data_IF_481379820593
#
_entry.id   IF_481379820593
#
_cell.length_a   1.000
_cell.length_b   1.000
_cell.length_c   1.000
_cell.angle_alpha   90.00
_cell.angle_beta   90.00
_cell.angle_gamma   90.00
#
_symmetry.space_group_name_H-M   'P 1'
#
loop_
_entity.id
_entity.type
_entity.pdbx_description
1 polymer ?
#
# COMPACT_ATOMS: atom_id res chain seq x y z
N UNK A 1 -9.88 15.56 -4.36
CA UNK A 1 -10.68 15.35 -4.50
C UNK A 1 -10.49 13.95 -5.59
N UNK A 2 -10.96 12.85 -4.69
CA UNK A 2 -10.72 11.27 -5.00
C UNK A 2 -11.30 10.99 -5.82
N UNK A 3 -11.32 10.64 -7.36
CA UNK A 3 -12.23 10.12 -8.37
C UNK A 3 -12.24 8.84 -8.27
N UNK A 4 -13.24 8.17 -8.68
CA UNK A 4 -13.71 6.64 -8.33
C UNK A 4 -12.41 6.20 -8.89
N UNK A 5 -12.62 4.78 -7.79
CA UNK A 5 -11.42 3.96 -7.76
C UNK A 5 -12.62 2.31 -8.09
N UNK A 6 -13.42 2.71 -9.60
CA UNK A 6 -13.84 1.59 -9.56
C UNK A 6 -13.63 0.51 -10.48
N UNK A 7 -13.16 -0.52 -9.92
CA UNK A 7 -12.49 -1.44 -10.46
C UNK A 7 -11.68 -2.83 -9.46
N UNK A 8 -11.12 -2.24 -9.04
CA UNK A 8 -10.32 -3.41 -7.99
C UNK A 8 -10.84 -3.44 -6.24
N UNK A 9 -11.07 -4.93 -6.08
CA UNK A 9 -11.40 -4.75 -4.81
C UNK A 9 -10.00 -4.36 -3.54
N UNK A 10 -10.15 -3.40 -3.45
CA UNK A 10 -8.92 -3.03 -2.28
C UNK A 10 -9.36 -3.57 -1.21
N UNK A 11 -8.90 -3.52 -0.29
CA UNK A 11 -9.56 -4.09 1.93
C UNK A 11 -9.73 -3.03 1.87
N UNK A 12 -11.24 -2.70 2.34
CA UNK A 12 -11.35 -1.51 3.66
C UNK A 12 -10.64 -0.83 4.35
N UNK A 13 -9.97 -2.32 5.23
CA UNK A 13 -9.36 -1.85 6.04
C UNK A 13 -7.75 -1.31 6.10
N UNK A 14 -7.68 -0.97 4.37
CA UNK A 14 -5.96 0.04 4.33
C UNK A 14 -6.92 1.44 4.48
N UNK A 15 -5.82 1.87 5.04
CA UNK A 15 -5.51 3.47 5.17
C UNK A 15 -4.35 3.63 3.97
N UNK A 16 -4.93 4.80 3.72
CA UNK A 16 -4.20 5.67 2.65
C UNK A 16 -3.63 6.61 3.12
N UNK A 17 -2.76 7.08 3.45
CA UNK A 17 -1.88 8.33 4.50
C UNK A 17 -0.92 9.12 3.23
N UNK A 18 -1.19 10.18 3.15
CA UNK A 18 -0.69 11.00 1.77
C UNK A 18 0.43 11.56 2.35
N UNK A 19 2.07 11.83 2.36
CA UNK A 19 3.05 12.31 2.78
C UNK A 19 3.00 13.80 2.28
N UNK A 20 3.25 13.68 0.62
CA UNK A 20 3.43 14.66 0.39
C UNK A 20 2.56 13.98 -1.31
N UNK A 21 2.69 15.19 -2.47
CA UNK A 21 1.63 15.28 -3.47
C UNK A 21 1.99 14.32 -3.92
N UNK A 22 3.07 13.53 -4.10
CA UNK A 22 3.67 12.64 -4.95
C UNK A 22 4.21 11.16 -3.77
N UNK A 23 3.51 11.20 -2.48
CA UNK A 23 4.12 9.81 -1.86
C UNK A 23 2.66 9.56 -0.86
N UNK A 24 2.75 8.34 -0.52
CA UNK A 24 1.63 7.88 0.62
C UNK A 24 2.48 6.39 1.21
N UNK A 25 1.49 6.83 2.52
CA UNK A 25 1.52 5.40 3.07
C UNK A 25 0.54 4.75 3.63
N UNK A 26 0.84 3.52 3.36
CA UNK A 26 -0.22 2.30 3.73
C UNK A 26 -0.50 1.82 4.46
N UNK A 27 -1.59 1.77 5.09
CA UNK A 27 -1.24 0.95 6.53
C UNK A 27 -2.61 -0.30 6.49
N UNK A 28 -2.66 -0.31 7.76
CA UNK A 28 -3.88 -1.52 8.09
C UNK A 28 -4.18 -0.85 9.37
N UNK A 29 -5.82 -0.80 9.28
CA UNK A 29 -6.63 0.16 10.29
C UNK A 29 -6.97 -0.86 11.43
N UNK A 30 -6.47 -2.57 11.06
CA UNK A 30 -6.86 -2.99 11.75
C UNK A 30 -5.94 -3.68 13.24
N UNK A 31 -4.67 -2.77 13.15
CA UNK A 31 -3.69 -2.75 13.71
C UNK A 31 -3.07 -1.39 14.46
N UNK A 32 -3.26 -1.99 15.59
CA UNK A 32 -3.26 -0.55 16.70
C UNK A 32 -2.32 0.42 16.08
N UNK A 33 -2.73 2.18 15.93
CA UNK A 33 -1.73 2.84 15.37
C UNK A 33 -0.35 3.22 15.87
N UNK A 34 -0.18 3.16 16.99
CA UNK A 34 1.51 2.90 18.01
C UNK A 34 1.51 1.68 17.28
N UNK A 35 1.40 0.56 16.57
CA UNK A 35 1.97 -0.25 16.54
C UNK A 35 2.76 -0.35 14.66
N UNK A 36 4.23 -0.37 14.94
CA UNK A 36 5.07 -0.27 14.00
C UNK A 36 4.26 -1.48 12.74
N UNK A 37 3.84 -2.74 13.14
CA UNK A 37 3.03 -3.42 12.38
C UNK A 37 2.05 -3.03 11.43
N UNK A 38 1.34 -2.30 11.49
CA UNK A 38 -0.09 -1.18 10.90
C UNK A 38 1.18 -0.68 9.69
N UNK A 39 1.77 -0.86 9.59
CA UNK A 39 2.41 -0.37 8.10
C UNK A 39 3.46 -0.90 7.12
N UNK A 40 2.44 -0.87 6.01
CA UNK A 40 2.62 -2.12 5.09
C UNK A 40 3.36 -1.45 4.24
N UNK A 41 3.02 -0.19 3.38
CA UNK A 41 3.85 -0.34 2.15
C UNK A 41 3.97 1.15 2.04
N UNK A 42 5.31 2.04 1.46
CA UNK A 42 5.58 3.41 0.98
C UNK A 42 5.12 3.22 -0.41
N UNK A 43 4.52 4.28 -1.06
CA UNK A 43 4.15 4.42 -2.20
C UNK A 43 4.57 5.42 -2.77
N UNK A 44 5.77 5.74 -3.71
CA UNK A 44 6.20 7.01 -4.48
C UNK A 44 5.99 6.74 -5.70
N UNK A 45 5.62 8.47 -6.27
CA UNK A 45 5.45 8.58 -8.13
C UNK A 45 6.73 9.07 -8.70
N UNK A 46 6.81 8.68 -9.24
CA UNK A 46 7.70 9.49 -10.45
C UNK A 46 7.26 9.57 -11.95
N UNK A 47 8.14 10.05 -12.56
CA UNK A 47 7.95 10.07 -14.24
C UNK A 47 7.44 8.93 -14.90
N UNK A 48 7.62 7.80 -14.53
CA UNK A 48 7.08 6.82 -15.41
C UNK A 48 5.97 5.91 -14.39
N UNK A 49 6.00 6.27 -13.39
CA UNK A 49 4.78 5.11 -12.66
C UNK A 49 5.12 5.30 -11.26
N UNK A 50 4.68 4.11 -10.46
CA UNK A 50 4.50 3.99 -9.03
C UNK A 50 5.77 2.83 -8.36
N UNK A 51 6.73 3.85 -7.49
CA UNK A 51 7.50 2.53 -6.89
C UNK A 51 7.37 2.31 -5.30
N UNK A 52 7.32 1.26 -5.10
CA UNK A 52 6.71 0.55 -3.74
C UNK A 52 8.02 -0.09 -2.89
N UNK A 53 7.56 0.18 -2.00
CA UNK A 53 8.31 -0.21 -0.69
C UNK A 53 7.53 -1.22 0.26
N UNK A 54 7.07 -2.36 0.15
CA UNK A 54 6.49 -3.10 1.29
C UNK A 54 7.19 -3.83 2.21
N UNK A 55 6.47 -3.89 3.22
CA UNK A 55 7.50 -3.86 4.82
C UNK A 55 6.77 -4.98 5.19
N UNK A 56 7.49 -6.32 5.85
CA UNK A 56 6.98 -7.53 6.90
C UNK A 56 8.31 -7.28 7.52
N UNK A 57 7.76 -8.10 8.80
CA UNK A 57 8.46 -8.44 9.73
C UNK A 57 10.10 -9.04 9.23
N UNK A 58 10.72 -8.39 9.30
CA UNK A 58 12.12 -8.92 8.91
C UNK A 58 12.76 -9.12 7.37
N UNK A 59 11.48 -8.27 6.70
CA UNK A 59 12.15 -8.32 5.34
C UNK A 59 10.97 -7.47 4.69
N UNK A 60 12.35 -6.44 3.87
CA UNK A 60 11.32 -5.55 2.69
C UNK A 60 11.32 -6.26 1.02
N UNK A 61 10.13 -5.87 0.65
CA UNK A 61 10.32 -6.17 -1.34
C UNK A 61 10.48 -4.62 -1.65
N UNK A 62 10.66 -4.18 -2.91
CA UNK A 62 10.29 -3.38 -3.70
C UNK A 62 9.71 -3.56 -5.10
N UNK A 63 8.69 -3.34 -5.41
CA UNK A 63 7.93 -3.80 -6.21
C UNK A 63 7.44 -2.03 -7.07
N UNK A 64 7.47 -2.47 -9.05
CA UNK A 64 6.83 -1.13 -9.75
C UNK A 64 5.73 -1.38 -9.72
N UNK A 65 4.89 -0.26 -10.32
CA UNK A 65 3.23 -0.63 -11.13
C UNK A 65 3.18 1.01 -11.82
N UNK A 66 2.34 0.49 -12.83
CA UNK A 66 2.08 1.68 -13.50
C UNK A 66 1.22 2.74 -13.63
N UNK A 67 0.50 2.18 -12.43
CA UNK A 67 -0.67 3.23 -11.53
C UNK A 67 -0.97 2.68 -10.35
N UNK A 68 -1.69 3.66 -9.91
CA UNK A 68 -1.90 3.89 -8.36
C UNK A 68 -2.76 2.53 -7.64
N UNK A 69 -3.34 2.22 -8.66
CA UNK A 69 -4.60 1.00 -8.57
C UNK A 69 -3.89 -0.21 -8.63
N UNK A 70 -2.93 -0.15 -9.45
CA UNK A 70 -2.14 -1.54 -9.68
C UNK A 70 -1.49 -1.53 -8.49
N UNK A 71 -0.59 -0.25 -7.84
CA UNK A 71 0.25 -0.39 -6.62
C UNK A 71 -0.60 -0.77 -5.16
N UNK A 72 -2.03 -0.47 -5.52
CA UNK A 72 -2.66 -0.78 -3.90
C UNK A 72 -3.38 -2.40 -4.28
N UNK A 73 -3.46 -2.99 -5.37
CA UNK A 73 -3.96 -4.17 -6.19
C UNK A 73 -2.99 -5.05 -5.46
N UNK A 74 -1.21 -4.62 -5.51
CA UNK A 74 -0.24 -5.38 -5.52
C UNK A 74 0.05 -5.72 -4.00
N UNK A 75 -0.32 -4.56 -3.40
CA UNK A 75 -0.03 -4.37 -1.61
C UNK A 75 -1.13 -5.24 -1.07
N UNK A 76 -2.37 -5.41 -1.77
CA UNK A 76 -3.30 -6.44 -1.20
C UNK A 76 -3.10 -7.32 -1.27
N UNK A 77 -2.85 -7.93 -2.51
CA UNK A 77 -2.39 -9.27 -2.76
C UNK A 77 -1.16 -9.85 -1.90
N UNK A 78 -0.28 -9.06 -1.21
CA UNK A 78 0.86 -9.23 -0.85
C UNK A 78 0.46 -9.93 0.92
N UNK A 79 -0.32 -8.69 1.24
CA UNK A 79 -0.96 -8.97 2.50
C UNK A 79 -1.73 -9.94 2.58
N UNK A 80 -2.43 -10.24 1.50
CA UNK A 80 -3.54 -11.44 1.98
C UNK A 80 -2.69 -12.85 1.64
N UNK A 81 -1.53 -13.25 1.06
CA UNK A 81 -0.51 -14.16 1.08
C UNK A 81 0.27 -14.14 2.59
N UNK A 82 0.50 -13.68 3.16
CA UNK A 82 1.84 -13.41 4.71
C UNK A 82 0.35 -13.61 5.76
N UNK A 83 -1.00 -13.12 5.56
CA UNK A 83 -1.72 -14.20 6.56
C UNK A 83 -2.40 -15.65 6.85
N UNK A 84 -2.04 -16.31 5.45
CA UNK A 84 -2.18 -17.65 5.74
C UNK A 84 -0.87 -18.82 6.32
N UNK A 85 -0.36 -18.69 7.09
CA UNK A 85 0.28 -19.06 7.62
C UNK A 85 0.32 -19.31 9.28
#
# INVERSE_FOLDING_TARGET
MLAGFEGVPLDPALEIIALTGTSWRICDTRVEPTDPGGLLAYIEQDSGGFDIIMLRPGFTETAFADSFEAALSLINSRRASDSGT
#
